data_IF_801708641892
#
_entry.id   IF_801708641892
#
_cell.length_a   1.000
_cell.length_b   1.000
_cell.length_c   1.000
_cell.angle_alpha   90.00
_cell.angle_beta   90.00
_cell.angle_gamma   90.00
#
_symmetry.space_group_name_H-M   'P 1'
#
loop_
_entity.id
_entity.type
_entity.pdbx_description
1 polymer ?
#
# COMPACT_ATOMS: atom_id res chain seq x y z
N UNK A 1 -6.61 5.99 -4.60
CA UNK A 1 -6.25 7.37 -5.21
C UNK A 1 -7.70 8.09 -5.09
N UNK A 2 -8.01 8.45 -6.31
CA UNK A 2 -9.38 9.29 -5.98
C UNK A 2 -9.99 9.03 -7.03
N UNK A 3 -10.22 7.85 -7.17
CA UNK A 3 -11.70 7.64 -7.55
C UNK A 3 -12.76 8.25 -7.18
N UNK A 4 -14.08 8.38 -8.52
CA UNK A 4 -15.12 9.27 -7.34
C UNK A 4 -16.06 8.63 -6.84
N UNK A 5 -15.90 7.10 -6.95
CA UNK A 5 -16.77 6.28 -5.42
C UNK A 5 -15.89 6.42 -3.95
N UNK A 6 -14.97 6.43 -4.03
CA UNK A 6 -14.08 6.63 -2.84
C UNK A 6 -14.47 7.74 -2.00
N UNK A 7 -15.09 9.05 -3.08
CA UNK A 7 -15.57 9.93 -2.54
C UNK A 7 -17.09 10.01 -1.85
N UNK A 8 -17.67 8.89 -2.10
CA UNK A 8 -18.95 8.93 -1.81
C UNK A 8 -19.48 9.44 -0.42
N UNK A 9 -20.56 10.22 -0.01
CA UNK A 9 -20.83 10.40 1.41
C UNK A 9 -20.54 9.52 2.13
N UNK A 10 -21.33 8.08 2.16
CA UNK A 10 -21.62 7.21 2.76
C UNK A 10 -20.22 6.50 3.34
N UNK A 11 -19.51 6.46 2.60
CA UNK A 11 -18.24 5.82 2.70
C UNK A 11 -17.44 6.67 3.35
N UNK A 12 -17.38 7.79 2.89
CA UNK A 12 -16.53 8.72 4.10
C UNK A 12 -17.42 8.36 5.45
N UNK A 13 -18.54 8.64 5.77
CA UNK A 13 -18.96 8.66 6.56
C UNK A 13 -18.73 7.12 7.56
N UNK A 14 -18.71 6.32 6.71
CA UNK A 14 -18.94 4.83 7.68
C UNK A 14 -17.00 4.83 7.92
N UNK A 15 -16.46 5.15 7.14
CA UNK A 15 -14.83 5.43 7.37
C UNK A 15 -14.15 6.25 8.71
N UNK A 16 -14.98 7.40 8.55
CA UNK A 16 -14.69 8.80 9.57
C UNK A 16 -15.09 8.48 10.74
N UNK A 17 -16.90 8.14 10.56
CA UNK A 17 -17.45 8.21 11.56
C UNK A 17 -18.04 6.78 12.61
N UNK A 18 -17.54 6.24 11.73
CA UNK A 18 -18.18 4.65 12.03
C UNK A 18 -16.85 3.72 12.35
N UNK A 19 -16.46 3.48 11.63
CA UNK A 19 -14.61 3.15 12.11
C UNK A 19 -13.42 4.20 12.56
N UNK A 20 -14.12 5.24 12.98
CA UNK A 20 -12.88 6.13 13.45
C UNK A 20 -11.50 6.27 13.20
N UNK A 21 -11.65 6.13 11.18
CA UNK A 21 -10.20 5.84 10.93
C UNK A 21 -10.10 7.56 10.05
N UNK A 22 -9.08 7.45 9.72
CA UNK A 22 -8.61 8.80 8.47
C UNK A 22 -8.54 8.35 7.31
N UNK A 23 -9.44 9.16 6.25
CA UNK A 23 -9.03 8.66 4.99
C UNK A 23 -7.88 9.56 4.49
N UNK A 24 -6.89 8.73 3.83
CA UNK A 24 -5.77 9.50 3.15
C UNK A 24 -6.24 9.19 1.72
N UNK A 25 -6.07 10.36 1.09
CA UNK A 25 -5.93 10.31 -0.81
C UNK A 25 -4.96 10.45 -1.13
N UNK A 26 -4.26 9.91 -2.19
CA UNK A 26 -3.55 9.97 -2.99
C UNK A 26 -3.65 11.18 -4.31
N UNK A 27 -2.26 11.70 -4.67
CA UNK A 27 -2.58 12.57 -5.94
C UNK A 27 -3.02 11.98 -7.25
N UNK A 28 -3.92 12.88 -7.66
CA UNK A 28 -4.30 12.37 -9.25
C UNK A 28 -2.86 11.71 -9.23
N UNK A 29 -3.04 11.17 -10.66
CA UNK A 29 -2.26 9.90 -11.13
C UNK A 29 -1.20 9.91 -10.97
N UNK A 30 -0.97 9.45 -9.28
CA UNK A 30 0.36 8.96 -8.84
C UNK A 30 0.22 7.77 -8.38
N UNK A 31 0.38 7.22 -8.34
CA UNK A 31 0.21 5.33 -8.69
C UNK A 31 1.22 4.97 -7.80
N UNK A 32 2.65 5.55 -7.85
CA UNK A 32 3.59 5.48 -6.85
C UNK A 32 3.55 5.91 -5.39
N UNK A 33 2.53 6.66 -5.49
CA UNK A 33 2.14 6.80 -3.67
C UNK A 33 1.01 6.03 -3.85
N UNK A 34 0.81 5.18 -4.27
CA UNK A 34 -0.01 3.85 -3.65
C UNK A 34 0.29 2.70 -3.82
N UNK A 35 0.39 1.79 -2.26
CA UNK A 35 1.29 0.76 -1.57
C UNK A 35 -0.13 -0.63 -2.64
N UNK A 36 -0.42 -0.53 -2.84
CA UNK A 36 -1.76 -1.36 -3.68
C UNK A 36 -0.92 -1.84 -4.79
N UNK A 37 -0.16 -0.84 -5.84
CA UNK A 37 0.19 -0.93 -6.99
C UNK A 37 1.39 -1.90 -6.50
N UNK A 38 2.32 -1.54 -5.39
CA UNK A 38 3.23 -2.77 -6.16
C UNK A 38 2.62 -3.76 -5.28
N UNK A 39 2.17 -4.10 -4.33
CA UNK A 39 1.50 -5.36 -4.03
C UNK A 39 1.07 -6.02 -5.34
N UNK A 40 0.19 -5.39 -6.33
CA UNK A 40 -0.44 -5.56 -7.96
C UNK A 40 0.82 -6.29 -8.51
N UNK A 41 2.01 -5.94 -8.77
CA UNK A 41 3.24 -6.34 -9.00
C UNK A 41 3.48 -7.21 -8.34
N UNK A 42 3.89 -7.83 -7.32
CA UNK A 42 4.36 -8.57 -6.76
C UNK A 42 2.94 -10.07 -7.16
N UNK A 43 2.00 -9.62 -6.78
CA UNK A 43 0.94 -10.67 -6.97
C UNK A 43 0.85 -10.87 -8.42
N UNK A 44 1.00 -10.27 -9.53
CA UNK A 44 1.11 -10.92 -10.67
C UNK A 44 2.07 -11.16 -10.98
N UNK A 45 3.21 -11.02 -10.81
CA UNK A 45 5.09 -11.41 -10.64
C UNK A 45 4.65 -13.16 -10.18
N UNK A 46 3.83 -13.09 -9.11
CA UNK A 46 3.84 -15.02 -8.50
C UNK A 46 2.63 -15.36 -10.01
N UNK A 47 1.48 -14.40 -10.23
CA UNK A 47 0.56 -15.47 -11.09
C UNK A 47 1.54 -15.93 -12.17
N UNK A 48 2.29 -14.96 -13.13
CA UNK A 48 3.22 -15.34 -13.92
C UNK A 48 3.84 -16.98 -13.52
N UNK A 49 5.02 -16.61 -12.47
CA UNK A 49 5.35 -17.76 -12.10
C UNK A 49 4.92 -18.74 -12.36
N UNK A 50 3.36 -19.02 -11.91
CA UNK A 50 2.08 -20.13 -11.51
C UNK A 50 1.48 -20.27 -12.85
N UNK A 51 1.84 -19.97 -14.36
CA UNK A 51 1.04 -20.01 -14.89
C UNK A 51 0.36 -21.02 -15.20
N UNK A 52 0.95 -22.47 -15.11
CA UNK A 52 0.46 -23.96 -15.45
C UNK A 52 -0.65 -24.38 -14.04
N UNK A 53 -0.08 -23.31 -13.13
CA UNK A 53 -1.21 -23.91 -11.92
C UNK A 53 -2.92 -23.35 -12.34
N UNK A 54 -2.14 -21.50 -12.44
CA UNK A 54 -3.17 -20.63 -12.46
C UNK A 54 -3.94 -21.21 -13.92
N UNK A 55 -3.60 -21.95 -14.53
CA UNK A 55 -4.38 -22.61 -16.35
C UNK A 55 -5.41 -23.54 -15.66
N UNK A 56 -5.14 -24.23 -14.74
CA UNK A 56 -5.66 -25.68 -14.03
C UNK A 56 -6.44 -25.44 -13.29
N UNK A 57 -5.67 -24.49 -12.35
CA UNK A 57 -6.93 -24.34 -10.88
C UNK A 57 -6.26 -22.70 -10.70
N UNK A 58 -7.42 -21.80 -11.29
CA UNK A 58 -6.60 -20.58 -10.90
C UNK A 58 -6.89 -20.20 -9.43
N UNK A 59 -8.04 -20.45 -8.54
CA UNK A 59 -7.75 -19.74 -6.89
C UNK A 59 -7.03 -20.47 -6.44
N UNK A 60 -6.37 -21.93 -6.71
CA UNK A 60 -4.99 -22.15 -5.91
C UNK A 60 -4.04 -20.95 -6.89
N UNK A 61 -3.70 -20.90 -7.75
CA UNK A 61 -3.06 -20.02 -7.95
C UNK A 61 -3.18 -18.54 -7.52
N UNK A 62 -4.35 -17.94 -7.37
CA UNK A 62 -4.35 -16.71 -6.45
C UNK A 62 -4.30 -16.76 -5.20
N UNK A 63 -4.53 -18.06 -4.47
CA UNK A 63 -4.09 -17.96 -3.04
C UNK A 63 -2.89 -17.98 -2.68
N UNK A 64 -1.81 -18.77 -3.69
CA UNK A 64 -0.22 -18.80 -4.17
C UNK A 64 0.10 -17.19 -3.68
N UNK A 65 -0.45 -16.77 -5.24
CA UNK A 65 0.06 -15.09 -5.03
C UNK A 65 0.03 -13.95 -3.62
N UNK A 66 -1.34 -14.24 -3.25
CA UNK A 66 -2.04 -13.53 -2.16
C UNK A 66 -1.01 -14.28 -1.17
N UNK A 67 -0.74 -15.45 -1.29
CA UNK A 67 0.70 -15.54 0.51
C UNK A 67 1.95 -15.00 -0.22
N UNK A 68 2.19 -14.94 -1.53
CA UNK A 68 3.14 -14.51 -1.53
C UNK A 68 3.89 -13.07 -1.51
N UNK A 69 2.91 -12.00 -0.95
CA UNK A 69 3.16 -10.76 -0.15
C UNK A 69 3.49 -10.75 1.24
N UNK A 70 4.77 -10.64 1.61
CA UNK A 70 4.92 -10.66 3.22
C UNK A 70 4.74 -9.36 3.96
N UNK A 71 5.22 -9.61 4.95
CA UNK A 71 4.67 -8.47 6.33
C UNK A 71 6.22 -7.69 6.16
N UNK A 72 7.35 -7.99 5.79
CA UNK A 72 8.58 -7.47 4.85
C UNK A 72 8.36 -6.21 3.75
N UNK A 73 7.73 -7.28 2.65
CA UNK A 73 7.00 -6.34 1.22
C UNK A 73 6.24 -5.25 1.87
N UNK A 74 5.45 -5.08 2.98
CA UNK A 74 4.29 -4.61 3.47
C UNK A 74 4.52 -3.55 4.63
N UNK A 75 6.04 -3.49 4.72
CA UNK A 75 6.95 -1.96 5.84
C UNK A 75 7.35 -1.46 4.72
N UNK A 76 8.02 -2.32 4.30
CA UNK A 76 9.30 -1.81 2.99
C UNK A 76 8.21 -0.60 1.20
N UNK A 77 7.22 -1.46 1.37
CA UNK A 77 6.34 -0.83 0.40
C UNK A 77 5.68 0.36 1.02
N UNK A 78 5.40 0.55 2.63
CA UNK A 78 4.29 1.79 2.94
C UNK A 78 5.52 2.35 3.37
N UNK A 79 6.48 2.32 3.76
CA UNK A 79 7.85 3.70 3.67
C UNK A 79 7.88 4.19 2.77
N UNK A 80 8.14 3.44 1.68
CA UNK A 80 8.27 3.07 0.10
C UNK A 80 7.30 4.91 -0.66
N UNK A 81 6.13 4.26 -0.16
CA UNK A 81 4.66 5.65 -0.30
C UNK A 81 4.86 6.42 0.36
N UNK A 82 5.65 6.30 1.02
CA UNK A 82 4.89 7.96 1.88
C UNK A 82 4.21 7.86 3.05
N UNK A 83 3.49 6.38 2.99
CA UNK A 83 2.58 6.36 4.08
C UNK A 83 2.62 7.31 5.50
N UNK A 84 1.50 7.75 5.81
CA UNK A 84 1.75 8.69 6.88
C UNK A 84 2.02 7.70 8.49
N UNK A 85 3.29 7.96 9.12
CA UNK A 85 3.34 7.40 10.25
C UNK A 85 4.31 5.93 10.17
N UNK A 86 4.59 5.54 8.56
CA UNK A 86 5.55 4.68 8.09
C UNK A 86 6.70 4.89 7.50
N UNK A 87 7.47 6.28 8.14
CA UNK A 87 9.21 6.59 7.81
C UNK A 87 9.41 6.22 8.84
N UNK A 88 10.78 6.21 8.24
CA UNK A 88 11.94 5.50 9.40
C UNK A 88 12.26 6.02 9.99
N UNK A 89 12.75 5.71 11.61
CA UNK A 89 13.19 5.96 12.30
C UNK A 89 14.18 7.71 12.07
N UNK A 90 14.39 8.30 11.03
CA UNK A 90 15.13 9.45 11.72
C UNK A 90 14.56 10.53 12.58
N UNK A 91 15.33 10.21 13.54
CA UNK A 91 16.25 10.96 14.56
C UNK A 91 15.94 12.05 13.70
N UNK A 92 15.41 13.36 14.35
CA UNK A 92 16.08 14.77 14.18
C UNK A 92 17.41 15.13 14.93
N UNK A 93 18.70 14.33 14.47
CA UNK A 93 19.89 15.11 14.91
C UNK A 93 19.52 16.46 14.51
N UNK A 94 18.99 16.97 15.95
CA UNK A 94 18.91 18.91 15.97
C UNK A 94 20.19 19.06 15.94
N UNK A 95 20.44 19.87 14.52
CA UNK A 95 21.55 20.45 14.50
C UNK A 95 21.82 21.81 15.23
N UNK A 96 22.45 21.27 16.06
CA UNK A 96 22.89 22.07 17.38
C UNK A 96 24.44 23.17 16.34
N UNK A 97 23.85 24.46 16.21
CA UNK A 97 24.68 25.35 15.60
C UNK A 97 25.86 25.43 16.26
N UNK A 98 26.94 25.27 15.79
CA UNK A 98 28.31 25.41 16.22
C UNK A 98 28.10 27.54 16.48
N UNK A 99 27.49 27.90 17.61
CA UNK A 99 28.04 29.48 17.53
C UNK A 99 29.94 29.87 17.90
N UNK A 100 29.74 31.02 17.37
CA UNK A 100 31.15 31.21 17.32
C UNK A 100 32.12 31.83 18.19
#
# INVERSE_FOLDING_TARGET
DKAPIHHHPEVVRLIEEVAKAKIVYTAPYSPDLNPIEYYFKIYKDSLKRNQDIANRDPDRAHRIALCSVTAEHGANIFRKCKVPGCGSNDSEEDGVGKGE
#
